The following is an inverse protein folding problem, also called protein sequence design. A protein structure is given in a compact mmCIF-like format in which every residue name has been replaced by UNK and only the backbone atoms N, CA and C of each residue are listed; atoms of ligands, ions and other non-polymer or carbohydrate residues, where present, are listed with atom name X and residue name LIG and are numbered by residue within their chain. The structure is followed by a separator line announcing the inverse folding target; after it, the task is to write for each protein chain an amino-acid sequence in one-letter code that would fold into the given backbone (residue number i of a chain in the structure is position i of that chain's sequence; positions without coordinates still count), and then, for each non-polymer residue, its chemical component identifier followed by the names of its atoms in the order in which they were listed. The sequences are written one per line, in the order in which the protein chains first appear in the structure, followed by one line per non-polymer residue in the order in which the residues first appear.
data_IF_112488911252
#
_entry.id   IF_112488911252
#
_cell.length_a   1.000
_cell.length_b   1.000
_cell.length_c   1.000
_cell.angle_alpha   90.00
_cell.angle_beta   90.00
_cell.angle_gamma   90.00
#
_symmetry.space_group_name_H-M   'P 1'
#
loop_
_entity.id
_entity.type
_entity.pdbx_description
1 polymer ?
#
# COMPACT_ATOMS: atom_id res chain seq x y z
N UNK A 1 -48.55 -7.69 -20.03
CA UNK A 1 -47.63 -6.65 -20.31
C UNK A 1 -46.81 -6.40 -18.64
N UNK A 2 -46.00 -7.40 -17.83
CA UNK A 2 -45.67 -6.95 -16.72
C UNK A 2 -44.42 -6.39 -16.52
N UNK A 3 -43.95 -5.50 -15.97
CA UNK A 3 -42.84 -4.42 -16.15
C UNK A 3 -41.95 -5.04 -14.60
N UNK A 4 -40.76 -5.75 -15.13
CA UNK A 4 -39.87 -6.26 -14.10
C UNK A 4 -39.05 -5.29 -13.55
N UNK A 5 -39.64 -4.83 -12.29
CA UNK A 5 -38.87 -3.82 -11.50
C UNK A 5 -37.72 -4.92 -10.88
N UNK A 6 -36.49 -4.04 -11.88
CA UNK A 6 -35.03 -4.18 -11.07
C UNK A 6 -34.76 -4.06 -10.12
N UNK A 7 -34.78 -4.89 -8.97
CA UNK A 7 -34.40 -4.35 -7.47
C UNK A 7 -33.39 -4.75 -7.37
N UNK A 8 -32.53 -3.64 -8.11
CA UNK A 8 -31.14 -3.62 -7.35
C UNK A 8 -30.49 -3.73 -5.73
N UNK A 9 -29.98 -4.74 -5.59
CA UNK A 9 -29.74 -4.59 -4.32
C UNK A 9 -29.15 -3.77 -3.06
N UNK A 10 -29.25 -3.08 -2.39
CA UNK A 10 -29.14 -1.93 -1.27
C UNK A 10 -27.92 -2.38 -0.91
N UNK A 11 -27.42 -3.63 -1.29
CA UNK A 11 -25.97 -3.59 -0.17
C UNK A 11 -24.95 -3.95 -1.68
N UNK A 12 -25.04 -3.82 -2.89
CA UNK A 12 -24.02 -3.81 -3.88
C UNK A 12 -24.00 -2.36 -4.00
N UNK A 13 -25.12 -1.38 -3.70
CA UNK A 13 -25.03 0.36 -4.05
C UNK A 13 -24.26 0.61 -2.94
N UNK A 14 -24.29 0.21 -2.08
CA UNK A 14 -23.52 0.71 -0.22
C UNK A 14 -21.91 -0.01 -0.88
N UNK A 15 -21.63 -1.24 -1.20
CA UNK A 15 -20.50 -1.60 -1.73
C UNK A 15 -19.68 -0.37 -2.21
N UNK A 16 -20.65 -0.01 -3.93
CA UNK A 16 -20.14 0.65 -4.69
C UNK A 16 -19.67 1.97 -4.23
N UNK A 17 -20.67 2.76 -3.11
CA UNK A 17 -20.13 4.13 -2.89
C UNK A 17 -19.14 3.77 -2.33
N UNK A 18 -19.13 2.71 -1.43
CA UNK A 18 -17.68 3.18 -0.31
C UNK A 18 -16.73 3.04 -1.28
N UNK A 19 -16.14 2.06 -2.69
CA UNK A 19 -15.36 1.80 -3.31
C UNK A 19 -14.97 3.26 -4.12
N UNK A 20 -16.24 4.13 -4.30
CA UNK A 20 -15.76 5.27 -5.52
C UNK A 20 -15.42 6.68 -4.36
N UNK A 21 -16.04 6.34 -2.89
CA UNK A 21 -15.47 7.75 -1.95
C UNK A 21 -13.64 7.14 -1.24
N UNK A 22 -13.66 5.65 -1.51
CA UNK A 22 -12.01 5.41 -0.79
C UNK A 22 -11.07 5.90 -2.24
N UNK A 23 -11.69 5.47 -3.25
CA UNK A 23 -10.62 6.02 -4.59
C UNK A 23 -10.58 7.57 -5.13
N UNK A 24 -11.63 8.13 -4.37
CA UNK A 24 -11.80 9.85 -4.37
C UNK A 24 -11.01 10.19 -3.11
N UNK A 25 -11.01 9.92 -2.26
CA UNK A 25 -10.47 9.85 -0.91
C UNK A 25 -8.71 9.68 -1.33
N UNK A 26 -8.29 8.51 -1.68
CA UNK A 26 -7.09 8.72 -1.91
C UNK A 26 -6.37 9.76 -2.99
N UNK A 27 -7.21 9.69 -4.00
CA UNK A 27 -6.74 10.63 -5.43
C UNK A 27 -6.49 12.09 -4.52
N UNK A 28 -7.77 12.80 -3.88
CA UNK A 28 -7.37 13.85 -3.37
C UNK A 28 -6.76 14.09 -2.36
N UNK A 29 -6.23 13.11 -1.53
CA UNK A 29 -5.51 13.44 -0.62
C UNK A 29 -3.73 13.23 -1.20
N UNK A 30 -3.72 12.81 -2.46
CA UNK A 30 -2.36 12.96 -3.06
C UNK A 30 -2.22 14.21 -3.53
N UNK A 31 -3.84 14.94 -4.04
CA UNK A 31 -3.44 16.31 -4.95
C UNK A 31 -3.15 17.12 -3.58
N UNK A 32 -4.21 17.27 -2.57
CA UNK A 32 -3.97 18.33 -1.51
C UNK A 32 -3.46 18.09 -0.13
N UNK A 33 -3.26 17.09 -0.26
CA UNK A 33 -2.54 16.31 1.25
C UNK A 33 -3.38 15.63 1.84
N UNK A 34 -3.32 15.26 3.20
CA UNK A 34 -4.27 14.91 4.08
C UNK A 34 -4.98 15.47 4.66
N UNK A 35 -5.26 16.82 4.75
CA UNK A 35 -6.33 17.88 4.78
C UNK A 35 -7.58 18.12 4.36
N UNK A 36 -7.70 17.62 3.06
CA UNK A 36 -8.56 17.55 2.24
C UNK A 36 -9.64 17.49 3.04
N UNK A 37 -10.80 18.22 2.38
CA UNK A 37 -12.13 18.81 2.97
C UNK A 37 -12.72 17.27 2.85
N UNK A 38 -13.87 16.61 3.55
CA UNK A 38 -15.13 15.93 3.54
C UNK A 38 -15.62 16.33 2.32
N UNK A 39 -16.08 17.45 2.11
CA UNK A 39 -17.03 17.52 1.06
C UNK A 39 -16.31 17.57 -0.24
N UNK A 40 -14.94 18.06 0.00
CA UNK A 40 -14.07 17.66 -1.41
C UNK A 40 -14.48 16.65 -1.98
N UNK A 41 -14.02 15.46 -1.18
CA UNK A 41 -13.84 14.29 -1.72
C UNK A 41 -15.51 13.03 -1.38
N UNK A 42 -16.11 13.92 -0.96
CA UNK A 42 -17.43 13.58 -1.45
C UNK A 42 -18.23 13.88 -3.05
N UNK A 43 -17.72 15.05 -3.57
CA UNK A 43 -17.75 15.81 -4.95
C UNK A 43 -17.18 15.07 -5.72
N UNK A 44 -15.72 15.01 -5.45
CA UNK A 44 -15.30 13.92 -6.34
C UNK A 44 -15.76 12.49 -6.73
N UNK A 45 -15.85 11.88 -5.48
CA UNK A 45 -16.90 10.50 -5.57
C UNK A 45 -17.98 10.38 -6.45
N UNK A 46 -18.49 11.34 -6.65
CA UNK A 46 -20.04 11.90 -7.38
C UNK A 46 -21.25 11.14 -6.48
N UNK A 47 -21.20 11.57 -4.92
CA UNK A 47 -22.49 11.19 -4.09
C UNK A 47 -22.44 12.21 -3.39
N UNK A 48 -23.43 12.60 -2.52
CA UNK A 48 -23.87 13.29 -1.59
C UNK A 48 -22.90 13.26 -0.09
N UNK A 49 -22.64 14.55 0.30
CA UNK A 49 -22.13 14.23 1.57
C UNK A 49 -22.50 13.45 2.54
N UNK A 50 -24.01 13.16 2.41
CA UNK A 50 -24.80 12.76 3.82
C UNK A 50 -24.75 11.19 3.45
N UNK A 51 -23.85 10.90 2.29
CA UNK A 51 -23.89 9.55 1.72
C UNK A 51 -22.60 9.26 2.84
N UNK A 52 -21.49 9.96 2.14
CA UNK A 52 -19.96 9.86 2.74
C UNK A 52 -20.47 9.60 4.19
N UNK A 53 -20.58 10.44 5.20
CA UNK A 53 -20.93 10.42 6.68
C UNK A 53 -21.87 8.93 7.10
N UNK A 54 -22.56 8.66 5.84
CA UNK A 54 -23.26 7.42 6.57
C UNK A 54 -21.73 6.43 6.55
N UNK A 55 -20.69 6.37 5.83
CA UNK A 55 -20.15 5.14 5.20
C UNK A 55 -18.68 5.83 6.65
N UNK A 56 -18.69 6.87 6.56
CA UNK A 56 -17.24 7.08 7.38
C UNK A 56 -18.23 8.42 8.52
N UNK A 57 -17.92 7.95 9.56
CA UNK A 57 -19.20 9.09 10.30
C UNK A 57 -18.48 10.14 11.15
N UNK A 58 -16.91 9.93 11.05
CA UNK A 58 -15.93 10.96 11.12
C UNK A 58 -14.44 10.63 10.40
N UNK A 59 -13.90 11.90 10.07
CA UNK A 59 -13.03 11.76 8.95
C UNK A 59 -11.84 10.83 9.41
N UNK A 60 -11.75 10.54 10.73
CA UNK A 60 -10.43 9.71 11.55
C UNK A 60 -11.28 8.33 11.13
N UNK A 61 -12.17 7.88 11.05
CA UNK A 61 -13.01 6.31 10.40
C UNK A 61 -12.40 5.86 8.96
N UNK A 62 -12.47 7.80 8.27
CA UNK A 62 -12.06 7.04 6.73
C UNK A 62 -10.96 6.90 6.25
N UNK A 63 -9.63 8.02 6.94
CA UNK A 63 -8.10 7.61 6.95
C UNK A 63 -7.83 6.28 7.42
N UNK A 64 -8.73 5.59 8.97
CA UNK A 64 -8.05 4.78 9.48
C UNK A 64 -8.48 3.02 8.39
N UNK A 65 -9.97 3.67 7.37
CA UNK A 65 -10.22 3.14 6.48
C UNK A 65 -8.86 2.70 5.28
N UNK A 66 -8.31 4.02 4.89
CA UNK A 66 -7.67 3.96 3.96
C UNK A 66 -6.22 3.61 3.80
N UNK A 67 -5.59 3.49 5.44
CA UNK A 67 -4.97 3.27 5.88
C UNK A 67 -4.76 1.75 5.83
N UNK A 68 -5.83 1.27 6.55
CA UNK A 68 -5.83 -0.17 6.13
C UNK A 68 -5.89 -1.15 5.18
N UNK A 69 -6.90 -0.95 4.39
CA UNK A 69 -6.98 -1.22 2.81
C UNK A 69 -5.30 -1.18 2.29
N UNK A 70 -4.70 -0.24 2.68
CA UNK A 70 -3.23 -0.32 1.88
C UNK A 70 -2.93 -0.72 2.14
N UNK A 71 -2.81 -1.08 3.64
CA UNK A 71 -2.05 -2.40 4.33
C UNK A 71 -2.02 -3.84 3.82
N UNK A 72 -3.54 -3.98 3.44
CA UNK A 72 -4.03 -5.37 2.87
C UNK A 72 -3.35 -5.57 1.46
N UNK A 73 -3.53 -4.40 0.98
CA UNK A 73 -2.80 -4.12 -0.59
C UNK A 73 -1.10 -4.95 -0.26
N UNK A 74 -0.58 -3.93 0.26
CA UNK A 74 0.44 -4.48 0.69
C UNK A 74 0.86 -5.75 1.16
N UNK A 75 0.33 -6.50 2.05
CA UNK A 75 -0.06 -7.97 1.77
C UNK A 75 -0.05 -8.47 1.14
N UNK A 76 -0.84 -8.58 0.37
CA UNK A 76 -1.51 -9.62 -0.93
C UNK A 76 0.18 -8.97 -2.07
N UNK A 77 0.68 -8.14 -2.13
CA UNK A 77 1.78 -8.17 -2.90
C UNK A 77 2.83 -8.84 -2.23
N UNK A 78 3.16 -8.30 -1.17
CA UNK A 78 4.02 -9.36 -0.33
C UNK A 78 3.79 -10.92 -0.03
N UNK A 79 2.47 -11.13 0.10
CA UNK A 79 1.97 -12.69 -0.62
C UNK A 79 2.72 -13.66 -2.14
N UNK A 80 2.04 -12.69 -2.71
CA UNK A 80 2.49 -12.56 -4.31
C UNK A 80 4.03 -13.18 -4.63
N UNK A 81 4.56 -11.65 -4.07
CA UNK A 81 5.63 -11.90 -4.22
C UNK A 81 6.35 -13.25 -3.55
N UNK A 82 6.12 -13.86 -2.38
CA UNK A 82 7.10 -14.93 -1.30
C UNK A 82 6.62 -16.25 -2.33
N UNK A 83 5.02 -15.76 -3.11
CA UNK A 83 4.69 -17.51 -3.67
C UNK A 83 5.46 -17.73 -5.06
N UNK A 84 6.20 -16.63 -5.24
CA UNK A 84 6.97 -16.90 -6.91
C UNK A 84 7.78 -17.65 -6.75
N UNK A 85 8.12 -18.28 -8.00
CA UNK A 85 9.08 -19.22 -8.31
C UNK A 85 10.46 -18.90 -8.02
N UNK A 86 10.99 -17.40 -8.26
CA UNK A 86 12.22 -16.85 -8.07
C UNK A 86 12.88 -16.61 -7.09
N UNK A 87 13.73 -16.18 -7.47
CA UNK A 87 14.89 -16.35 -5.97
C UNK A 87 14.64 -15.26 -4.79
N UNK A 88 15.25 -15.29 -3.65
CA UNK A 88 14.51 -14.61 -2.71
C UNK A 88 14.50 -12.92 -2.67
N UNK A 89 15.80 -12.76 -3.55
CA UNK A 89 16.39 -11.28 -4.12
C UNK A 89 15.30 -10.66 -4.98
N UNK A 90 14.83 -11.96 -6.07
CA UNK A 90 13.90 -11.79 -7.03
C UNK A 90 12.46 -11.31 -6.30
N UNK A 91 12.13 -12.37 -4.90
CA UNK A 91 10.92 -12.02 -4.64
C UNK A 91 10.80 -10.24 -3.59
N UNK A 92 11.79 -9.88 -3.73
CA UNK A 92 11.98 -8.44 -2.78
C UNK A 92 12.06 -7.65 -3.64
N UNK A 93 12.57 -7.76 -4.77
CA UNK A 93 12.58 -7.37 -6.47
C UNK A 93 10.70 -6.56 -6.66
N UNK A 94 9.95 -7.86 -7.07
CA UNK A 94 8.52 -8.01 -7.18
C UNK A 94 7.99 -7.02 -6.24
N UNK A 95 8.28 -7.34 -4.75
CA UNK A 95 7.59 -6.48 -3.60
C UNK A 95 7.68 -4.95 -3.37
N UNK A 96 8.94 -4.69 -3.86
CA UNK A 96 8.96 -3.20 -3.38
C UNK A 96 8.59 -2.41 -5.24
N UNK A 97 9.20 -3.10 -6.42
CA UNK A 97 8.12 -2.88 -7.58
C UNK A 97 6.63 -2.64 -7.14
N UNK A 98 6.61 -3.53 -6.93
CA UNK A 98 4.50 -3.31 -7.15
C UNK A 98 4.26 -2.02 -5.90
N UNK A 99 5.37 -1.68 -5.15
CA UNK A 99 4.99 -0.36 -3.76
C UNK A 99 5.34 0.61 -4.74
N UNK A 100 6.73 0.69 -5.85
CA UNK A 100 6.40 2.06 -6.65
C UNK A 100 5.61 2.19 -7.67
N UNK A 101 5.05 0.96 -8.13
CA UNK A 101 4.28 1.22 -9.19
C UNK A 101 2.50 2.04 -8.86
N UNK A 102 2.17 1.39 -7.56
CA UNK A 102 1.27 1.45 -6.81
C UNK A 102 1.39 2.73 -5.70
N UNK A 103 2.59 3.30 -5.80
CA UNK A 103 2.43 4.68 -4.79
C UNK A 103 1.55 5.36 -4.75
N UNK A 104 0.72 5.94 -5.82
CA UNK A 104 -0.51 6.79 -5.56
C UNK A 104 -1.85 6.18 -5.64
N UNK A 105 -1.72 4.46 -4.90
CA UNK A 105 -2.94 3.87 -4.93
C UNK A 105 -3.22 3.58 -3.23
N UNK A 106 -1.77 3.80 -2.53
CA UNK A 106 -1.49 3.79 -1.54
C UNK A 106 -1.95 4.74 -0.24
N UNK A 107 -2.58 4.41 0.38
CA UNK A 107 -1.96 5.99 1.59
C UNK A 107 -1.49 5.40 3.29
N UNK A 108 -0.09 5.29 3.43
CA UNK A 108 0.77 4.41 4.31
C UNK A 108 1.45 5.77 5.17
N UNK A 109 2.01 5.64 5.94
CA UNK A 109 2.19 6.45 7.52
C UNK A 109 3.33 6.60 7.18
N UNK A 110 4.28 5.84 6.48
CA UNK A 110 5.81 6.17 5.62
C UNK A 110 5.64 7.20 4.82
N UNK A 111 4.59 7.08 3.83
CA UNK A 111 4.43 8.00 2.38
C UNK A 111 3.71 9.55 3.04
N UNK A 112 3.83 9.82 4.82
CA UNK A 112 3.20 10.89 5.09
C UNK A 112 1.89 10.99 5.51
N UNK A 113 0.73 9.44 5.27
CA UNK A 113 -0.58 9.13 5.45
C UNK A 113 -0.19 8.88 7.00
N UNK A 114 -1.40 9.06 7.92
CA UNK A 114 -1.89 8.58 9.13
C UNK A 114 -1.45 7.25 9.45
N UNK A 115 -1.09 7.28 10.67
CA UNK A 115 -1.08 6.05 11.47
C UNK A 115 -2.62 5.56 11.57
N UNK A 116 -2.74 4.42 11.44
CA UNK A 116 -4.01 3.85 11.95
C UNK A 116 -4.10 3.59 13.21
N UNK A 117 -4.83 3.91 14.01
CA UNK A 117 -5.46 3.47 15.58
C UNK A 117 -6.33 2.18 15.14
N UNK A 118 -6.39 1.62 14.39
CA UNK A 118 -7.08 0.30 14.48
C UNK A 118 -6.43 -1.08 14.79
N UNK A 119 -6.58 -1.93 15.13
CA UNK A 119 -6.33 -2.95 15.86
C UNK A 119 -5.63 -4.43 14.51
N UNK A 120 -7.08 -4.17 13.97
CA UNK A 120 -6.62 -5.11 12.61
C UNK A 120 -5.72 -4.69 11.76
N UNK A 121 -5.29 -3.19 11.49
CA UNK A 121 -4.70 -2.64 10.78
C UNK A 121 -2.96 -3.25 11.03
N UNK A 122 -3.33 -3.30 12.47
CA UNK A 122 -1.84 -3.65 13.31
C UNK A 122 -1.70 -5.68 13.02
N UNK A 123 -2.68 -6.19 13.12
CA UNK A 123 -2.63 -7.44 12.64
C UNK A 123 -2.16 -7.45 10.90
N UNK A 124 -2.91 -6.94 10.24
CA UNK A 124 -2.35 -6.97 8.80
C UNK A 124 -0.59 -6.80 8.52
N UNK A 125 -0.59 -5.44 9.52
CA UNK A 125 1.31 -4.91 9.59
C UNK A 125 2.14 -5.94 9.89
N UNK A 126 1.84 -6.65 10.91
CA UNK A 126 2.31 -8.08 11.60
C UNK A 126 2.94 -9.18 10.09
N UNK A 127 1.52 -9.22 9.72
CA UNK A 127 1.92 -10.16 8.82
C UNK A 127 2.33 -9.82 7.61
N UNK A 128 2.37 -8.73 7.48
CA UNK A 128 3.38 -8.30 6.06
C UNK A 128 4.64 -8.28 6.67
N UNK A 129 5.14 -8.07 7.83
CA UNK A 129 6.15 -8.31 8.70
C UNK A 129 6.77 -9.85 8.31
N UNK A 130 6.11 -10.49 8.55
CA UNK A 130 6.03 -12.18 8.79
C UNK A 130 6.15 -12.80 7.23
N UNK A 131 5.77 -12.37 6.46
CA UNK A 131 6.09 -12.73 5.09
C UNK A 131 7.17 -12.67 4.71
N UNK A 132 7.88 -10.94 4.54
CA UNK A 132 8.89 -10.38 4.34
C UNK A 132 10.04 -11.38 5.08
N UNK A 133 9.90 -11.67 6.62
CA UNK A 133 10.91 -12.57 7.22
C UNK A 133 11.41 -14.13 6.06
N UNK A 134 10.51 -14.13 6.00
CA UNK A 134 10.10 -15.96 5.19
C UNK A 134 10.86 -15.76 3.80
N UNK A 135 11.07 -14.25 3.26
CA UNK A 135 11.75 -14.60 2.21
C UNK A 135 13.02 -14.30 2.47
N UNK A 136 13.38 -13.45 3.04
CA UNK A 136 14.70 -13.33 4.11
C UNK A 136 15.42 -14.55 4.14
N UNK A 137 14.56 -15.15 5.06
CA UNK A 137 14.91 -16.28 5.86
C UNK A 137 15.55 -17.48 4.27
N UNK A 138 14.61 -17.64 3.20
CA UNK A 138 14.92 -18.17 2.23
C UNK A 138 16.26 -18.23 1.50
N UNK A 139 16.27 -16.42 1.55
CA UNK A 139 17.95 -15.92 0.87
C UNK A 139 19.16 -16.11 1.89
N UNK A 140 18.92 -16.16 3.08
CA UNK A 140 19.92 -16.90 4.37
C UNK A 140 20.46 -17.69 3.95
N UNK A 141 19.01 -19.08 3.50
CA UNK A 141 19.67 -20.27 3.39
C UNK A 141 20.80 -20.80 2.23
N UNK A 142 20.36 -19.82 1.35
CA UNK A 142 20.84 -19.82 0.13
C UNK A 142 22.45 -18.92 -0.30
N UNK A 143 22.16 -18.00 0.99
CA UNK A 143 23.39 -17.27 1.32
C UNK A 143 23.35 -16.09 0.23
N UNK A 144 22.07 -15.57 -0.45
CA UNK A 144 21.78 -14.38 -1.27
C UNK A 144 21.60 -13.46 -0.28
N UNK A 145 21.13 -13.35 0.86
CA UNK A 145 21.25 -12.36 1.81
C UNK A 145 21.83 -12.43 2.93
N UNK A 146 22.40 -12.01 3.47
CA UNK A 146 23.24 -11.02 4.78
C UNK A 146 22.61 -11.44 5.63
N UNK A 147 23.19 -12.36 7.20
CA UNK A 147 22.48 -12.10 8.42
C UNK A 147 22.04 -11.03 9.33
N UNK A 148 22.01 -10.03 8.70
CA UNK A 148 21.94 -8.66 9.44
C UNK A 148 21.10 -7.74 8.99
N UNK A 149 20.22 -8.08 7.64
CA UNK A 149 19.21 -7.75 7.05
C UNK A 149 17.88 -7.80 7.83
N UNK A 150 16.86 -6.97 7.63
CA UNK A 150 15.77 -6.92 8.47
C UNK A 150 14.63 -7.18 7.82
N UNK A 151 13.43 -7.48 7.91
CA UNK A 151 12.24 -7.34 7.12
C UNK A 151 12.15 -5.27 7.54
N UNK A 152 12.37 -4.62 8.66
CA UNK A 152 12.17 -3.71 8.29
C UNK A 152 12.93 -2.68 7.23
N UNK A 153 14.08 -2.95 7.34
CA UNK A 153 14.96 -2.42 6.21
C UNK A 153 14.17 -2.59 4.72
N UNK A 154 13.91 -3.90 4.30
CA UNK A 154 13.06 -4.11 3.20
C UNK A 154 11.95 -3.04 2.82
N UNK A 155 11.40 -2.69 4.06
CA UNK A 155 9.71 -2.38 4.61
C UNK A 155 10.07 -0.61 4.25
N UNK A 156 11.19 -0.13 4.94
CA UNK A 156 11.20 1.30 5.08
C UNK A 156 11.81 1.60 3.33
N UNK A 157 13.04 0.96 2.76
CA UNK A 157 13.57 1.24 1.54
C UNK A 157 12.21 0.87 0.57
N UNK A 158 10.99 -0.32 0.47
CA UNK A 158 10.12 0.04 -0.20
C UNK A 158 9.36 1.09 -0.39
N UNK A 159 9.44 1.96 1.12
CA UNK A 159 8.51 2.84 1.07
C UNK A 159 9.16 4.44 0.87
N UNK A 160 10.68 4.50 0.91
CA UNK A 160 11.48 5.66 0.33
C UNK A 160 11.56 5.78 -0.99
N UNK A 161 11.29 4.28 -1.90
CA UNK A 161 11.22 4.43 -3.36
C UNK A 161 9.95 4.50 -3.77
N UNK A 162 8.71 3.91 -3.02
CA UNK A 162 7.78 4.78 -3.42
C UNK A 162 6.97 5.69 -2.97
N UNK A 163 7.68 7.22 -2.75
CA UNK A 163 7.66 7.77 -2.36
C UNK A 163 6.64 8.69 -3.49
N UNK A 164 5.93 10.08 -3.94
CA UNK A 164 5.29 10.34 -5.03
C UNK A 164 6.08 11.73 -4.98
N UNK A 165 6.45 11.29 -6.40
CA UNK A 165 7.00 12.53 -6.78
C UNK A 165 6.50 12.49 -8.07
N UNK A 166 5.62 13.64 -8.58
CA UNK A 166 4.67 13.70 -9.81
C UNK A 166 5.20 14.26 -10.34
N UNK A 167 6.48 15.71 -10.32
CA UNK A 167 6.99 16.38 -11.27
C UNK A 167 8.46 15.71 -11.99
N UNK A 168 8.67 14.61 -11.37
CA UNK A 168 10.01 14.09 -12.31
C UNK A 168 9.69 12.75 -12.99
N UNK A 169 9.60 12.79 -14.44
CA UNK A 169 9.33 11.92 -15.12
C UNK A 169 10.25 10.59 -15.15
N UNK A 170 11.39 10.42 -14.75
CA UNK A 170 12.51 9.70 -14.44
C UNK A 170 12.69 8.80 -13.28
N UNK A 171 11.82 9.45 -12.16
CA UNK A 171 12.16 8.86 -10.70
C UNK A 171 11.48 7.49 -10.82
N UNK A 172 10.64 7.18 -11.22
CA UNK A 172 10.43 5.60 -11.59
C UNK A 172 11.76 4.77 -12.04
N UNK A 173 12.27 5.36 -13.22
CA UNK A 173 13.68 4.48 -13.41
C UNK A 173 14.88 4.64 -12.15
N UNK A 174 14.84 6.40 -11.93
CA UNK A 174 15.47 5.92 -10.86
C UNK A 174 15.71 5.00 -9.63
N UNK A 175 14.51 4.82 -8.95
CA UNK A 175 14.23 4.09 -8.16
C UNK A 175 14.07 2.68 -8.16
N UNK A 176 13.78 2.51 -9.78
CA UNK A 176 14.40 1.17 -10.48
C UNK A 176 15.85 0.93 -9.98
N UNK A 177 16.59 1.61 -10.33
CA UNK A 177 18.36 1.00 -10.59
C UNK A 177 18.58 1.09 -8.71
N UNK A 178 18.16 2.08 -8.03
CA UNK A 178 18.47 2.15 -7.07
C UNK A 178 18.18 0.95 -6.18
N UNK A 179 16.86 0.31 -6.20
CA UNK A 179 16.46 -1.06 -6.33
C UNK A 179 17.45 -2.11 -6.35
N UNK A 180 17.74 -1.75 -8.15
CA UNK A 180 18.96 -2.97 -8.40
C UNK A 180 19.85 -3.31 -7.59
N UNK A 181 20.30 -1.62 -7.41
CA UNK A 181 21.65 -1.67 -6.65
C UNK A 181 21.97 -2.07 -5.17
N UNK A 182 20.62 -2.25 -4.71
CA UNK A 182 20.66 -2.54 -2.94
C UNK A 182 20.66 -3.70 -3.14
N UNK A 183 19.62 -4.30 -3.91
CA UNK A 183 19.53 -5.96 -3.83
C UNK A 183 20.62 -6.67 -4.45
N UNK A 184 21.54 -6.22 -4.91
CA UNK A 184 22.53 -6.43 -5.73
C UNK A 184 23.91 -6.68 -4.13
N UNK A 185 23.49 -6.12 -3.40
CA UNK A 185 24.51 -5.54 -1.85
C UNK A 185 23.91 -6.58 -1.42
N UNK A 186 23.03 -6.99 -1.12
CA UNK A 186 22.13 -7.87 -0.07
C UNK A 186 23.21 -8.91 0.60
N UNK A 187 23.47 -9.54 0.04
CA UNK A 187 24.63 -10.47 0.02
C UNK A 187 26.05 -10.31 0.60
N UNK A 188 26.60 -9.01 0.70
CA UNK A 188 27.89 -8.96 0.80
C UNK A 188 27.64 -7.88 2.42
N UNK A 189 28.48 -8.68 3.20
CA UNK A 189 27.93 -8.63 5.11
C UNK A 189 29.11 -7.32 4.41
N UNK A 190 28.62 -6.13 5.02
CA UNK A 190 29.72 -4.94 5.34
C UNK A 190 30.00 -4.90 6.69
N UNK A 191 31.49 -4.55 6.61
CA UNK A 191 31.88 -4.74 7.73
C UNK A 191 31.41 -3.64 8.25
N UNK A 192 31.22 -3.49 9.42
CA UNK A 192 30.77 -2.79 10.08
C UNK A 192 31.81 -2.56 11.35
N UNK A 193 33.11 -1.33 10.78
CA UNK A 193 33.54 -0.77 11.54
C UNK A 193 33.11 -0.18 12.88
#
# INVERSE_FOLDING_TARGET
MAIASSSREPRSDAARNQQLLVRAAIAAMHREGTRVPMATIAADAGVGIGTLYRHFPAREDLLNHLTHVSFEQVLVNAQAAAGSAVTATGALWQFIEAAISQRNELVLPLHGGPPSGWPQTSIVREQVHQVIQQIIDRGRADGTIARDVTPYDIIVLGAMLAQPRPADPGWDSTCLRLLATYLAGLGSSTPRD
#
